data_IF_754473851316
#
_entry.id   IF_754473851316
#
_cell.length_a   1.000
_cell.length_b   1.000
_cell.length_c   1.000
_cell.angle_alpha   90.00
_cell.angle_beta   90.00
_cell.angle_gamma   90.00
#
_symmetry.space_group_name_H-M   'P 1'
#
loop_
_entity.id
_entity.type
_entity.pdbx_description
1 polymer ?
#
# COMPACT_ATOMS: atom_id res chain seq x y z
N UNK A 1 16.54 -29.24 -18.22
CA UNK A 1 16.07 -28.34 -17.07
C UNK A 1 17.03 -27.34 -18.01
N UNK A 2 15.98 -25.95 -18.26
CA UNK A 2 16.36 -25.09 -19.08
C UNK A 2 16.86 -23.82 -17.98
N UNK A 3 17.93 -23.17 -18.37
CA UNK A 3 18.31 -22.36 -17.32
C UNK A 3 17.39 -20.91 -18.03
N UNK A 4 16.38 -20.75 -18.06
CA UNK A 4 15.52 -19.79 -17.88
C UNK A 4 15.64 -18.19 -17.04
N UNK A 5 16.88 -17.53 -17.63
CA UNK A 5 17.46 -16.59 -17.06
C UNK A 5 16.12 -15.74 -17.06
N UNK A 6 16.04 -14.65 -15.99
CA UNK A 6 15.11 -13.60 -16.01
C UNK A 6 15.50 -12.60 -16.64
N UNK A 7 14.40 -11.98 -17.62
CA UNK A 7 15.38 -10.88 -18.32
C UNK A 7 15.69 -9.35 -17.41
N UNK A 8 16.63 -8.44 -18.07
CA UNK A 8 17.11 -7.12 -17.28
C UNK A 8 16.23 -6.75 -16.95
N UNK A 9 16.62 -5.53 -15.94
CA UNK A 9 15.53 -4.60 -15.38
C UNK A 9 15.22 -3.83 -16.91
N UNK A 10 13.97 -2.98 -17.07
CA UNK A 10 13.81 -2.12 -17.84
C UNK A 10 13.54 -0.79 -16.75
N UNK A 11 14.05 0.67 -17.46
CA UNK A 11 13.54 2.16 -16.88
C UNK A 11 11.98 1.63 -16.41
N UNK A 12 11.18 0.93 -17.29
CA UNK A 12 9.78 0.76 -17.18
C UNK A 12 9.30 0.32 -15.70
N UNK A 13 10.03 -0.84 -15.83
CA UNK A 13 10.08 -1.92 -14.57
C UNK A 13 9.74 -0.68 -12.99
N UNK A 14 10.54 -0.14 -13.03
CA UNK A 14 10.51 1.17 -11.98
C UNK A 14 9.19 1.74 -11.79
N UNK A 15 8.20 1.81 -12.55
CA UNK A 15 6.97 2.01 -12.74
C UNK A 15 6.00 0.86 -11.96
N UNK A 16 6.57 -0.04 -11.92
CA UNK A 16 5.38 -1.28 -11.49
C UNK A 16 5.94 -1.85 -9.76
N UNK A 17 6.80 -0.50 -9.32
CA UNK A 17 7.45 -0.49 -7.57
C UNK A 17 6.28 -0.07 -7.00
N UNK A 18 6.14 -0.73 -6.18
CA UNK A 18 4.93 0.22 -5.22
C UNK A 18 5.73 -0.37 -3.61
N UNK A 19 6.07 1.44 -3.40
CA UNK A 19 6.41 1.66 -2.17
C UNK A 19 5.05 1.33 -0.84
N UNK A 20 5.35 0.45 0.08
CA UNK A 20 5.19 0.40 1.79
C UNK A 20 5.65 0.98 2.66
N UNK A 21 4.37 2.19 2.81
CA UNK A 21 5.11 2.89 4.03
C UNK A 21 4.44 3.02 5.66
N UNK A 22 4.42 3.28 6.43
CA UNK A 22 3.79 3.60 7.57
C UNK A 22 2.79 2.76 8.07
N UNK A 23 3.16 1.70 8.66
CA UNK A 23 2.77 0.25 8.98
C UNK A 23 2.30 0.25 10.24
N UNK A 24 1.12 0.01 10.37
CA UNK A 24 0.26 0.02 11.73
C UNK A 24 -1.09 -1.05 11.99
N UNK A 25 -0.49 -1.85 13.05
CA UNK A 25 -1.34 -2.90 13.50
C UNK A 25 -2.69 -2.08 14.19
N UNK A 26 -3.89 -3.23 13.82
CA UNK A 26 -4.88 -2.67 14.68
C UNK A 26 -4.63 -3.29 16.38
N UNK A 27 -5.23 -2.64 17.41
CA UNK A 27 -5.15 -2.77 18.59
C UNK A 27 -5.54 -4.31 19.25
N UNK A 28 -6.23 -4.67 18.40
CA UNK A 28 -6.62 -6.45 18.68
C UNK A 28 -5.52 -7.37 17.65
N UNK A 29 -4.50 -6.62 17.26
CA UNK A 29 -3.48 -7.29 16.28
C UNK A 29 -3.92 -7.83 15.10
N UNK A 30 -4.77 -8.15 14.69
CA UNK A 30 -5.56 -9.02 13.23
C UNK A 30 -5.54 -8.08 12.28
N UNK A 31 -5.36 -6.83 11.74
CA UNK A 31 -5.02 -6.48 10.72
C UNK A 31 -4.20 -5.02 10.53
N UNK A 32 -3.26 -5.15 10.18
CA UNK A 32 -2.38 -4.02 9.04
C UNK A 32 -2.78 -2.86 8.35
N UNK A 33 -2.83 -1.70 8.71
CA UNK A 33 -2.96 -0.53 8.19
C UNK A 33 -1.52 -0.25 7.23
N UNK A 34 -1.35 0.35 5.77
CA UNK A 34 -0.66 1.02 5.64
C UNK A 34 -0.75 2.31 4.24
N UNK A 35 0.46 2.79 4.11
CA UNK A 35 0.64 3.14 2.89
C UNK A 35 0.57 2.76 2.17
N UNK A 36 0.35 2.56 0.81
CA UNK A 36 0.88 1.87 -0.68
C UNK A 36 0.70 3.04 -1.75
N UNK A 37 2.37 3.63 -2.24
CA UNK A 37 2.45 4.54 -3.06
C UNK A 37 2.68 3.72 -4.74
N UNK A 38 2.27 4.48 -5.19
CA UNK A 38 2.46 4.12 -6.89
C UNK A 38 2.75 5.04 -7.96
N UNK A 39 3.60 4.82 -8.66
CA UNK A 39 3.52 5.45 -10.28
C UNK A 39 2.08 5.58 -11.02
N UNK A 40 2.20 7.06 -11.21
CA UNK A 40 0.80 7.13 -12.22
C UNK A 40 0.95 7.61 -12.87
N UNK A 41 1.89 6.87 -14.37
CA UNK A 41 2.52 7.69 -15.61
C UNK A 41 1.51 8.14 -16.14
N UNK A 42 0.12 7.82 -16.72
CA UNK A 42 -0.40 8.87 -17.23
C UNK A 42 -0.14 10.06 -16.52
N UNK A 43 -0.48 10.50 -15.05
CA UNK A 43 -0.26 11.87 -14.86
C UNK A 43 0.71 12.34 -14.05
N UNK A 44 1.68 11.85 -13.99
CA UNK A 44 3.31 11.98 -13.99
C UNK A 44 3.29 12.21 -12.52
N UNK A 45 2.77 11.53 -12.07
CA UNK A 45 2.58 11.90 -10.39
C UNK A 45 2.77 10.30 -9.25
N UNK A 46 2.72 10.32 -7.98
CA UNK A 46 2.93 9.33 -7.15
C UNK A 46 1.52 9.82 -6.69
N UNK A 47 0.89 8.37 -5.98
CA UNK A 47 -0.78 8.17 -5.86
C UNK A 47 -0.21 7.55 -4.62
N UNK A 48 -0.66 7.89 -3.51
CA UNK A 48 -0.81 7.06 -2.11
C UNK A 48 -2.14 6.80 -1.39
N UNK A 49 -2.25 5.82 -1.04
CA UNK A 49 -3.45 5.14 -0.71
C UNK A 49 -3.20 4.44 0.81
N UNK A 50 -4.63 4.30 1.40
CA UNK A 50 -4.33 3.77 2.54
C UNK A 50 -4.59 2.24 1.92
N UNK A 51 -4.16 1.25 2.56
CA UNK A 51 -4.81 -0.30 2.47
C UNK A 51 -4.28 -0.99 3.80
N UNK A 52 -5.24 -2.07 3.65
CA UNK A 52 -5.53 -2.55 5.01
C UNK A 52 -5.13 -4.26 4.90
N UNK A 53 -4.64 -5.22 5.37
CA UNK A 53 -4.22 -6.66 5.19
C UNK A 53 -4.42 -7.15 6.51
N UNK A 54 -4.71 -8.87 6.79
CA UNK A 54 -4.88 -9.75 7.91
C UNK A 54 -3.67 -9.66 8.14
N UNK A 55 -3.50 -9.72 9.06
CA UNK A 55 -1.56 -9.91 9.55
C UNK A 55 -1.46 -11.64 9.51
N UNK A 56 -2.48 -12.23 9.77
CA UNK A 56 -2.25 -13.50 9.53
C UNK A 56 -1.93 -14.30 7.71
N UNK A 57 -1.89 -13.07 7.23
CA UNK A 57 -1.84 -13.68 5.98
C UNK A 57 -3.38 -12.82 5.04
N UNK A 58 -3.41 -13.23 3.75
CA UNK A 58 -5.04 -13.33 2.90
C UNK A 58 -4.27 -11.74 1.84
N UNK A 59 -5.71 -11.49 1.30
CA UNK A 59 -5.96 -10.62 0.32
C UNK A 59 -5.56 -9.35 1.00
N UNK A 60 -4.64 -8.20 0.64
CA UNK A 60 -4.80 -6.64 1.03
C UNK A 60 -6.15 -6.51 0.50
N UNK A 61 -6.33 -5.09 1.13
CA UNK A 61 -7.62 -4.48 0.72
C UNK A 61 -7.29 -3.08 0.73
N UNK A 62 -7.61 -2.50 -0.24
CA UNK A 62 -7.74 -0.85 -0.71
C UNK A 62 -8.76 -0.10 0.27
N UNK A 63 -8.45 0.51 1.34
CA UNK A 63 -9.20 1.23 1.90
C UNK A 63 -9.51 2.45 1.44
N UNK A 64 -8.94 3.40 0.93
CA UNK A 64 -9.14 4.85 0.26
C UNK A 64 -8.86 4.34 -1.07
N UNK A 65 -10.12 5.19 -1.83
CA UNK A 65 -9.85 5.22 -3.53
C UNK A 65 -10.03 6.86 -3.61
N UNK A 66 -9.74 7.72 -3.31
CA UNK A 66 -9.58 9.37 -3.29
C UNK A 66 -8.72 9.57 -4.66
N UNK A 67 -8.96 10.81 -5.01
CA UNK A 67 -7.86 11.24 -6.03
C UNK A 67 -6.30 12.00 -5.61
N UNK A 68 -6.32 12.21 -3.99
CA UNK A 68 -5.35 12.56 -3.22
C UNK A 68 -4.32 11.53 -2.82
N UNK A 69 -3.55 12.37 -2.13
CA UNK A 69 -2.42 11.16 -1.91
C UNK A 69 -2.60 11.37 0.20
N UNK A 70 -3.33 10.14 0.21
CA UNK A 70 -3.80 8.60 1.43
C UNK A 70 -2.93 9.15 2.27
N UNK A 71 -2.17 9.34 3.60
CA UNK A 71 -1.37 9.09 4.21
C UNK A 71 -1.47 9.04 5.80
N UNK A 72 -0.64 8.45 6.48
CA UNK A 72 -0.83 8.50 8.21
C UNK A 72 -1.70 7.73 9.26
N UNK A 73 -1.78 6.37 8.45
CA UNK A 73 -2.99 5.99 9.19
C UNK A 73 -2.96 5.54 10.48
N UNK A 74 -3.82 6.23 11.30
CA UNK A 74 -4.00 5.85 12.87
C UNK A 74 -5.24 5.63 13.33
N UNK A 75 -5.58 3.89 13.83
CA UNK A 75 -6.50 3.32 14.73
C UNK A 75 -6.94 4.03 15.93
N UNK A 76 -8.42 3.95 15.52
CA UNK A 76 -8.90 4.59 17.19
C UNK A 76 -8.46 3.17 18.05
N UNK A 77 -8.22 4.30 19.56
CA UNK A 77 -8.30 2.64 20.86
C UNK A 77 -8.88 1.55 20.75
N UNK A 78 -10.24 1.34 19.86
CA UNK A 78 -11.16 0.28 20.02
C UNK A 78 -11.01 -0.41 18.48
N UNK A 79 -10.17 0.11 17.77
CA UNK A 79 -10.04 -0.49 16.62
C UNK A 79 -10.93 -0.21 15.67
N UNK A 80 -11.83 0.49 15.54
CA UNK A 80 -13.33 0.60 14.75
C UNK A 80 -12.85 1.77 13.93
N UNK A 81 -12.31 2.37 13.55
CA UNK A 81 -12.10 3.79 12.54
C UNK A 81 -10.56 3.92 12.45
N UNK A 82 -10.09 4.67 11.36
CA UNK A 82 -9.13 4.53 11.15
C UNK A 82 -9.09 6.22 10.73
N UNK A 83 -8.09 6.91 10.98
CA UNK A 83 -7.92 8.61 10.79
C UNK A 83 -6.81 8.45 9.87
N UNK A 84 -6.55 9.10 8.73
CA UNK A 84 -5.64 9.35 7.91
C UNK A 84 -5.65 10.62 7.22
N UNK A 85 -4.65 11.26 6.66
CA UNK A 85 -4.17 12.78 5.49
C UNK A 85 -4.65 12.75 4.60
N UNK A 86 -5.64 13.77 3.86
CA UNK A 86 -5.72 13.52 2.39
C UNK A 86 -5.78 14.81 1.64
#
# INVERSE_FOLDING_TARGET
MSDERPRPLQPDDLLAIKVVADVQLSPDGRRAAYTLTEIAPEQDEYRSAIWMAPVQGGEPRQFTRGPKRDSGPRWSPDGARLAFLS
#
